data_IF_621612895056
#
_entry.id   IF_621612895056
#
_cell.length_a   1.000
_cell.length_b   1.000
_cell.length_c   1.000
_cell.angle_alpha   90.00
_cell.angle_beta   90.00
_cell.angle_gamma   90.00
#
_symmetry.space_group_name_H-M   'P 1'
#
loop_
_entity.id
_entity.type
_entity.pdbx_description
1 polymer ?
#
# COMPACT_ATOMS: atom_id res chain seq x y z
N UNK A 1 -32.03 24.91 -79.69
CA UNK A 1 -30.72 24.44 -79.17
C UNK A 1 -29.46 24.47 -78.63
N UNK A 2 -29.36 25.14 -77.43
CA UNK A 2 -28.29 25.81 -76.80
C UNK A 2 -28.16 25.45 -75.43
N UNK A 3 -27.47 24.22 -75.77
CA UNK A 3 -26.46 23.96 -73.78
C UNK A 3 -25.77 24.92 -72.96
N UNK A 4 -26.38 25.24 -72.31
CA UNK A 4 -25.34 25.75 -71.23
C UNK A 4 -25.15 25.04 -69.84
N UNK A 5 -24.13 24.14 -69.27
CA UNK A 5 -23.84 23.64 -68.13
C UNK A 5 -23.02 24.86 -67.65
N UNK A 6 -23.85 25.28 -66.06
CA UNK A 6 -23.31 26.14 -65.14
C UNK A 6 -21.99 25.36 -64.85
N UNK A 7 -21.00 26.02 -64.27
CA UNK A 7 -20.10 24.87 -63.52
C UNK A 7 -20.17 24.82 -62.30
N UNK A 8 -19.98 23.56 -61.43
CA UNK A 8 -19.96 23.03 -60.19
C UNK A 8 -18.27 24.16 -59.27
N UNK A 9 -17.73 24.49 -60.20
CA UNK A 9 -16.83 25.08 -59.40
C UNK A 9 -16.52 26.36 -58.29
N UNK A 10 -18.19 26.52 -58.21
CA UNK A 10 -17.94 28.21 -57.26
C UNK A 10 -18.07 27.63 -56.05
N UNK A 11 -18.76 26.15 -55.77
CA UNK A 11 -19.43 25.56 -54.13
C UNK A 11 -18.00 25.22 -53.70
N UNK A 12 -16.83 24.92 -54.29
CA UNK A 12 -15.59 24.19 -53.65
C UNK A 12 -14.94 25.15 -53.01
N UNK A 13 -14.80 26.57 -53.62
CA UNK A 13 -13.73 27.59 -52.98
C UNK A 13 -14.18 28.35 -51.68
N UNK A 14 -15.76 27.91 -51.03
CA UNK A 14 -16.05 28.56 -49.91
C UNK A 14 -16.44 27.69 -48.70
N UNK A 15 -15.64 26.31 -48.85
CA UNK A 15 -15.79 25.08 -48.04
C UNK A 15 -14.09 24.68 -47.57
N UNK A 16 -13.05 25.20 -48.20
CA UNK A 16 -11.75 25.26 -48.37
C UNK A 16 -11.47 26.16 -47.39
N UNK A 17 -12.04 27.37 -46.82
CA UNK A 17 -11.47 28.36 -46.17
C UNK A 17 -12.02 28.26 -44.22
N UNK A 18 -13.05 27.19 -44.42
CA UNK A 18 -13.24 26.81 -42.77
C UNK A 18 -12.47 26.12 -41.70
N UNK A 19 -12.24 24.92 -42.85
CA UNK A 19 -11.29 24.08 -42.58
C UNK A 19 -9.39 23.69 -41.93
N UNK A 20 -9.34 25.66 -42.45
CA UNK A 20 -7.82 25.95 -41.92
C UNK A 20 -7.25 27.18 -41.18
N UNK A 21 -8.79 26.89 -40.27
CA UNK A 21 -8.57 27.62 -39.01
C UNK A 21 -7.75 27.05 -37.61
N UNK A 22 -8.39 25.84 -37.96
CA UNK A 22 -7.97 25.26 -36.43
C UNK A 22 -6.77 24.12 -36.14
N UNK A 23 -5.66 24.67 -36.99
CA UNK A 23 -4.69 24.13 -36.76
C UNK A 23 -3.52 25.06 -36.42
N UNK A 24 -3.52 26.20 -35.88
CA UNK A 24 -2.65 27.17 -35.29
C UNK A 24 -2.43 27.48 -33.66
N UNK A 25 -3.61 26.47 -33.15
CA UNK A 25 -3.04 26.37 -31.41
C UNK A 25 -1.55 25.88 -31.91
N UNK A 26 -0.85 26.99 -31.66
CA UNK A 26 0.70 26.35 -31.28
C UNK A 26 0.89 25.83 -29.94
N UNK A 27 1.35 24.97 -29.89
CA UNK A 27 1.33 24.31 -28.35
C UNK A 27 2.72 25.34 -27.98
N UNK A 28 2.52 26.62 -27.56
CA UNK A 28 3.55 27.40 -26.56
C UNK A 28 3.58 26.06 -25.62
N UNK A 29 4.76 25.75 -24.88
CA UNK A 29 5.00 25.29 -24.09
C UNK A 29 5.01 26.08 -22.73
N UNK A 30 4.47 25.69 -21.83
CA UNK A 30 3.83 27.11 -20.86
C UNK A 30 5.73 27.46 -20.17
N UNK A 31 5.82 28.81 -20.40
CA UNK A 31 6.87 29.30 -19.36
C UNK A 31 7.13 28.81 -17.96
N UNK A 32 6.05 28.52 -17.49
CA UNK A 32 6.10 27.81 -15.90
C UNK A 32 5.32 26.81 -15.72
N UNK A 33 6.41 25.85 -15.30
CA UNK A 33 6.10 24.52 -14.97
C UNK A 33 6.19 24.31 -13.38
N UNK A 34 4.95 24.03 -13.00
CA UNK A 34 5.04 23.55 -11.60
C UNK A 34 5.98 22.38 -11.14
N UNK A 35 6.21 22.61 -9.67
CA UNK A 35 7.54 21.54 -9.29
C UNK A 35 6.97 21.13 -8.16
N UNK A 36 5.99 21.28 -7.68
CA UNK A 36 5.21 21.14 -6.24
C UNK A 36 4.46 20.01 -6.61
N UNK A 37 4.79 19.03 -5.48
CA UNK A 37 4.43 18.07 -5.50
C UNK A 37 2.43 18.24 -5.30
N UNK A 38 1.19 17.20 -6.06
CA UNK A 38 0.52 17.48 -6.04
C UNK A 38 -0.42 17.01 -4.40
N UNK A 39 0.74 15.67 -3.27
CA UNK A 39 0.99 15.32 -2.14
C UNK A 39 1.57 15.86 -1.23
N UNK A 40 1.37 16.60 -0.16
CA UNK A 40 2.38 17.14 0.55
C UNK A 40 2.42 16.07 1.86
N UNK A 41 3.67 15.77 2.50
CA UNK A 41 3.69 15.32 3.73
C UNK A 41 3.11 16.01 5.34
N UNK A 42 2.02 16.38 5.86
CA UNK A 42 2.09 16.78 6.76
C UNK A 42 3.15 17.13 7.35
N UNK A 43 3.78 18.10 7.68
CA UNK A 43 4.85 18.41 8.40
C UNK A 43 4.45 19.13 9.93
N UNK A 44 5.21 19.15 11.16
CA UNK A 44 4.89 19.93 12.13
C UNK A 44 5.40 21.05 12.05
N UNK A 45 5.93 21.94 11.47
CA UNK A 45 5.90 23.31 11.58
C UNK A 45 4.79 24.22 10.20
N UNK A 46 4.20 23.31 9.76
CA UNK A 46 2.72 23.64 8.95
C UNK A 46 3.85 24.58 7.91
N UNK A 47 4.69 24.83 7.28
CA UNK A 47 5.81 25.46 6.22
C UNK A 47 5.97 24.27 5.22
N UNK A 48 5.93 24.48 4.29
CA UNK A 48 6.23 24.06 2.45
C UNK A 48 6.42 24.96 1.91
N UNK A 49 7.37 23.98 1.17
CA UNK A 49 8.30 24.85 -0.08
C UNK A 49 7.18 24.54 -1.26
N UNK A 50 6.98 25.92 -1.83
CA UNK A 50 6.42 25.96 -3.40
C UNK A 50 7.08 25.86 -3.99
N UNK A 51 7.34 25.44 -5.07
CA UNK A 51 8.40 25.85 -6.55
C UNK A 51 7.61 25.15 -7.84
N UNK A 52 8.78 26.43 -8.57
CA UNK A 52 8.43 26.06 -9.83
C UNK A 52 9.61 26.50 -10.68
N UNK A 53 9.48 25.75 -12.14
CA UNK A 53 10.51 26.37 -13.08
C UNK A 53 10.03 27.19 -13.76
N UNK A 54 10.79 28.40 -14.18
CA UNK A 54 9.83 29.44 -15.27
C UNK A 54 11.53 29.95 -16.31
N UNK A 55 11.07 29.52 -17.27
CA UNK A 55 11.56 30.11 -18.82
C UNK A 55 10.83 30.26 -19.35
N UNK A 56 10.68 31.57 -19.43
CA UNK A 56 10.27 32.41 -20.75
C UNK A 56 10.33 32.61 -21.77
N UNK A 57 9.80 31.90 -23.33
CA UNK A 57 10.10 31.03 -24.28
C UNK A 57 9.71 32.72 -25.58
N UNK A 58 9.48 33.95 -25.04
CA UNK A 58 9.57 35.06 -25.96
C UNK A 58 10.69 35.57 -26.26
N UNK A 59 11.01 35.38 -28.10
CA UNK A 59 12.01 35.94 -28.30
C UNK A 59 13.05 37.49 -28.34
N UNK A 60 12.10 38.07 -27.68
CA UNK A 60 12.58 39.74 -27.14
C UNK A 60 12.73 39.23 -25.65
N UNK A 61 12.27 38.52 -24.84
CA UNK A 61 12.43 38.63 -23.06
C UNK A 61 13.69 39.21 -22.71
N UNK A 62 12.91 40.43 -22.04
CA UNK A 62 14.48 40.91 -21.29
C UNK A 62 14.91 40.52 -20.24
N UNK A 63 16.11 39.74 -19.94
CA UNK A 63 16.68 39.65 -18.54
C UNK A 63 16.75 40.06 -17.60
N UNK A 64 16.56 39.80 -16.50
CA UNK A 64 16.41 40.08 -14.98
C UNK A 64 15.21 40.91 -14.92
N UNK A 65 14.02 41.13 -15.84
CA UNK A 65 12.69 41.39 -15.97
C UNK A 65 12.05 40.70 -15.45
N UNK A 66 11.61 39.89 -14.89
CA UNK A 66 10.88 38.39 -14.72
C UNK A 66 11.11 38.71 -13.16
N UNK A 67 9.93 38.94 -12.69
CA UNK A 67 8.65 38.81 -11.54
C UNK A 67 8.02 37.50 -11.07
N UNK A 68 8.43 36.84 -10.74
CA UNK A 68 7.70 35.57 -10.06
C UNK A 68 7.05 35.46 -9.21
N UNK A 69 5.87 35.15 -9.19
CA UNK A 69 4.81 35.00 -7.93
C UNK A 69 3.83 33.86 -7.95
N UNK A 70 3.61 33.62 -6.46
CA UNK A 70 3.05 32.90 -5.82
C UNK A 70 1.29 33.40 -5.34
N UNK A 71 0.59 33.15 -6.54
CA UNK A 71 -0.87 33.43 -5.74
C UNK A 71 -1.97 32.36 -5.07
N UNK A 72 -2.11 32.62 -3.37
CA UNK A 72 -2.41 31.58 -2.86
C UNK A 72 -3.91 32.62 -1.47
N UNK A 73 -4.87 31.95 -1.19
CA UNK A 73 -5.40 32.62 -0.61
C UNK A 73 -5.96 34.20 -0.95
N UNK A 74 -5.56 34.71 -1.95
CA UNK A 74 -6.28 36.16 -2.49
C UNK A 74 -4.75 36.95 -2.66
N UNK A 75 -3.59 36.34 -1.86
CA UNK A 75 -2.44 36.87 -1.28
C UNK A 75 -1.49 36.55 -3.00
N UNK A 76 -0.59 37.84 -2.86
CA UNK A 76 0.27 36.93 -4.10
C UNK A 76 1.95 37.43 -2.99
N UNK A 77 2.43 36.33 -3.22
CA UNK A 77 3.73 36.70 -2.66
C UNK A 77 4.85 36.27 -3.56
N UNK A 78 6.19 36.69 -3.93
CA UNK A 78 7.18 36.93 -4.77
C UNK A 78 8.09 35.85 -4.37
N UNK A 79 8.77 35.20 -5.35
CA UNK A 79 9.14 33.82 -5.71
C UNK A 79 10.89 33.84 -5.42
N UNK A 80 11.33 33.92 -4.42
CA UNK A 80 12.93 33.48 -4.66
C UNK A 80 13.80 32.93 -5.44
N UNK A 81 14.85 33.18 -6.41
CA UNK A 81 15.52 32.40 -6.85
C UNK A 81 16.37 31.13 -5.95
N UNK A 82 15.96 30.09 -6.32
CA UNK A 82 16.86 28.84 -5.71
C UNK A 82 18.02 28.68 -6.22
N UNK A 83 19.01 28.23 -5.18
CA UNK A 83 20.01 27.61 -5.00
C UNK A 83 20.17 26.08 -6.18
N UNK A 84 18.90 25.19 -5.70
CA UNK A 84 19.00 24.27 -6.18
C UNK A 84 19.11 23.84 -8.03
N UNK A 85 19.01 24.55 -8.55
CA UNK A 85 18.49 24.49 -10.03
C UNK A 85 18.44 26.36 -10.47
N UNK A 86 18.67 25.88 -12.00
CA UNK A 86 18.75 26.73 -13.35
C UNK A 86 16.87 27.34 -13.41
N UNK A 87 16.58 28.23 -13.31
CA UNK A 87 15.24 29.11 -13.64
C UNK A 87 14.00 28.54 -12.68
N UNK A 88 14.68 27.70 -11.25
CA UNK A 88 13.62 27.50 -10.49
C UNK A 88 13.70 28.91 -9.04
N UNK A 89 12.72 28.91 -8.56
CA UNK A 89 11.87 29.95 -8.29
C UNK A 89 10.82 29.20 -6.87
N UNK A 90 11.33 29.23 -5.73
CA UNK A 90 10.53 28.95 -5.10
C UNK A 90 10.30 29.97 -3.65
N UNK A 91 9.53 29.83 -2.35
CA UNK A 91 8.89 30.24 -1.75
C UNK A 91 8.62 29.33 -0.41
N UNK A 92 8.81 29.36 0.82
CA UNK A 92 8.44 28.75 2.02
C UNK A 92 7.04 29.48 2.33
N UNK A 93 6.00 28.50 2.19
CA UNK A 93 5.19 29.19 2.41
C UNK A 93 4.23 28.18 4.08
N UNK A 94 3.91 29.57 5.15
CA UNK A 94 3.08 28.57 6.22
C UNK A 94 1.99 28.47 6.16
N UNK A 95 1.15 26.93 6.18
CA UNK A 95 -0.12 26.43 5.75
C UNK A 95 -1.11 27.14 7.27
N UNK A 96 -1.90 27.96 7.24
CA UNK A 96 -2.89 27.74 8.48
C UNK A 96 -3.09 26.43 9.33
N UNK A 97 -3.02 26.67 10.48
CA UNK A 97 -3.46 24.89 10.95
C UNK A 97 -5.12 24.83 10.66
N UNK A 98 -5.35 23.49 10.82
CA UNK A 98 -6.06 22.45 9.95
C UNK A 98 -6.48 22.31 8.62
N UNK A 99 -5.91 22.75 7.80
CA UNK A 99 -5.72 23.02 6.47
C UNK A 99 -5.51 21.83 5.83
N UNK A 100 -6.16 20.97 5.00
CA UNK A 100 -5.87 19.67 4.24
C UNK A 100 -5.21 20.06 2.97
N UNK A 101 -5.43 21.35 2.52
CA UNK A 101 -5.60 21.58 1.37
C UNK A 101 -5.01 22.87 0.62
N UNK A 102 -4.05 23.25 -0.49
CA UNK A 102 -3.56 24.58 -1.24
C UNK A 102 -4.29 24.83 -2.49
N UNK A 103 -4.54 25.75 -2.59
CA UNK A 103 -4.96 25.99 -4.27
C UNK A 103 -4.66 27.36 -4.05
N UNK A 104 -3.46 27.09 -5.75
CA UNK A 104 -2.76 28.43 -5.71
C UNK A 104 -2.41 28.35 -7.37
N UNK A 105 -2.16 29.45 -7.49
CA UNK A 105 -1.62 29.56 -9.35
C UNK A 105 -0.34 29.84 -8.97
N UNK A 106 0.67 30.11 -10.21
CA UNK A 106 1.94 30.68 -10.50
C UNK A 106 1.56 31.84 -11.58
N UNK A 107 1.83 33.49 -11.25
CA UNK A 107 2.03 34.41 -11.91
C UNK A 107 3.41 34.80 -12.15
N UNK A 108 3.78 35.37 -13.20
CA UNK A 108 5.29 35.65 -13.87
C UNK A 108 4.69 37.21 -14.35
N UNK A 109 5.58 38.06 -14.18
CA UNK A 109 5.48 39.54 -15.23
C UNK A 109 6.57 39.37 -15.67
N UNK A 110 6.98 39.71 -16.77
CA UNK A 110 8.20 40.27 -17.56
C UNK A 110 8.27 41.39 -18.69
N UNK A 111 9.26 41.86 -18.87
CA UNK A 111 9.01 42.36 -20.11
C UNK A 111 9.71 42.09 -21.34
N UNK A 112 9.26 42.17 -22.69
CA UNK A 112 9.87 42.30 -24.08
C UNK A 112 10.40 43.36 -24.72
N UNK A 113 11.39 42.73 -25.51
CA UNK A 113 11.27 44.28 -26.71
C UNK A 113 11.07 43.76 -28.12
N UNK A 114 10.32 44.39 -28.66
CA UNK A 114 10.21 44.06 -30.23
C UNK A 114 11.17 44.38 -31.23
N UNK A 115 11.06 43.75 -32.14
CA UNK A 115 12.24 44.18 -33.35
C UNK A 115 11.94 45.52 -33.92
N UNK A 116 11.30 46.38 -33.17
CA UNK A 116 10.84 47.78 -33.51
C UNK A 116 11.79 48.75 -32.41
N UNK A 117 11.96 48.37 -31.60
CA UNK A 117 12.72 48.68 -29.58
C UNK A 117 11.72 48.83 -29.34
N UNK A 118 10.52 48.60 -29.44
CA UNK A 118 9.94 48.96 -28.02
C UNK A 118 9.37 48.11 -27.20
N UNK A 119 9.06 48.46 -25.64
CA UNK A 119 9.77 47.55 -24.73
C UNK A 119 7.97 47.13 -24.35
N UNK A 120 7.52 46.09 -24.09
CA UNK A 120 6.04 45.77 -23.52
C UNK A 120 6.24 45.00 -22.65
N UNK A 121 5.63 44.95 -21.80
CA UNK A 121 4.94 44.01 -20.55
C UNK A 121 3.77 42.78 -20.72
N UNK A 122 4.46 41.63 -20.03
CA UNK A 122 3.63 40.52 -20.62
C UNK A 122 3.34 40.21 -19.37
N UNK A 123 2.31 38.98 -19.29
CA UNK A 123 1.96 38.29 -17.74
C UNK A 123 1.47 37.01 -18.36
N UNK A 124 2.13 36.00 -17.61
CA UNK A 124 1.81 34.78 -17.86
C UNK A 124 1.54 33.83 -16.54
N UNK A 125 0.59 33.02 -16.45
CA UNK A 125 0.18 32.33 -15.28
C UNK A 125 -0.12 30.86 -15.68
N UNK A 126 -0.22 30.14 -14.22
CA UNK A 126 -0.50 28.48 -14.56
C UNK A 126 -1.78 28.57 -14.64
N UNK A 127 -2.99 27.51 -14.56
CA UNK A 127 -4.10 27.14 -14.11
C UNK A 127 -3.79 27.15 -12.72
N UNK A 128 -5.26 26.62 -12.03
CA UNK A 128 -5.48 26.63 -10.48
C UNK A 128 -4.83 25.29 -10.59
N UNK A 129 -3.70 25.20 -9.14
CA UNK A 129 -3.05 24.20 -8.93
C UNK A 129 -3.90 23.42 -7.38
N UNK A 130 -4.28 22.41 -7.06
CA UNK A 130 -3.87 21.55 -6.37
C UNK A 130 -3.03 20.73 -5.59
N UNK A 131 -2.59 21.25 -3.96
CA UNK A 131 -1.60 20.06 -3.31
C UNK A 131 -2.61 19.70 -2.30
N UNK A 132 -2.30 18.21 -1.97
CA UNK A 132 -3.22 17.82 -0.35
C UNK A 132 -1.89 17.36 0.23
N UNK A 133 -2.58 18.31 1.70
CA UNK A 133 -1.47 18.10 2.95
C UNK A 133 -2.57 16.17 3.20
N UNK A 134 -1.14 15.54 3.38
CA UNK A 134 -1.64 14.17 3.88
C UNK A 134 -1.15 13.60 5.20
N UNK A 135 -2.33 13.64 6.24
CA UNK A 135 -2.16 13.50 7.46
C UNK A 135 -1.87 12.38 7.85
N UNK A 136 -2.48 11.53 6.86
CA UNK A 136 -2.35 9.77 6.50
C UNK A 136 -1.59 9.18 5.51
N UNK A 137 -0.59 8.46 5.73
CA UNK A 137 -0.05 7.64 4.80
C UNK A 137 0.57 6.61 4.92
N UNK A 138 0.69 5.72 4.30
CA UNK A 138 2.05 4.18 4.28
C UNK A 138 3.37 4.58 4.13
N UNK A 139 4.00 4.18 4.32
CA UNK A 139 5.85 4.29 3.64
C UNK A 139 6.11 2.90 3.54
N UNK A 140 6.11 2.24 4.24
CA UNK A 140 6.90 0.70 4.31
C UNK A 140 6.34 -0.30 5.37
N UNK A 141 6.35 -1.21 4.98
CA UNK A 141 6.96 -2.73 5.72
C UNK A 141 8.36 -2.97 6.27
N UNK A 142 8.49 -2.67 7.34
CA UNK A 142 9.69 -3.53 8.06
C UNK A 142 10.34 -4.54 7.63
N UNK A 143 9.79 -5.51 7.27
CA UNK A 143 10.01 -6.79 6.63
C UNK A 143 8.83 -7.31 5.77
N UNK A 144 9.36 -7.96 4.47
CA UNK A 144 8.70 -8.40 3.53
C UNK A 144 8.63 -9.92 3.56
N UNK A 145 8.99 -10.41 4.07
CA UNK A 145 9.00 -11.92 5.03
C UNK A 145 9.06 -12.26 6.17
N UNK A 146 8.39 -13.87 6.66
CA UNK A 146 8.93 -14.18 8.16
C UNK A 146 7.38 -15.26 8.33
N UNK A 147 8.30 -16.29 9.62
CA UNK A 147 7.32 -17.00 9.95
C UNK A 147 6.42 -16.93 10.75
N UNK A 148 5.14 -17.52 10.92
CA UNK A 148 4.01 -17.62 11.76
C UNK A 148 4.23 -17.10 13.10
N UNK A 149 3.47 -15.81 13.18
CA UNK A 149 3.52 -15.83 14.78
C UNK A 149 4.55 -14.40 15.19
N UNK A 150 5.51 -14.30 14.04
CA UNK A 150 6.49 -13.21 14.00
C UNK A 150 5.83 -11.85 14.06
N UNK A 151 6.56 -10.94 14.96
CA UNK A 151 5.58 -9.56 14.86
C UNK A 151 6.31 -8.77 14.16
N UNK A 152 5.73 -8.09 13.17
CA UNK A 152 5.94 -7.32 11.92
C UNK A 152 5.90 -5.85 11.60
N UNK A 153 6.41 -4.89 11.84
CA UNK A 153 6.03 -3.30 11.99
C UNK A 153 5.82 -2.89 10.47
N UNK A 154 4.48 -1.86 10.62
CA UNK A 154 4.49 -0.69 9.10
C UNK A 154 4.62 0.43 9.60
N UNK A 155 5.74 1.18 9.05
CA UNK A 155 5.75 2.47 8.85
C UNK A 155 4.96 3.27 8.15
N UNK A 156 4.59 4.71 8.92
CA UNK A 156 3.81 5.84 8.20
C UNK A 156 3.37 6.51 8.97
N UNK A 157 2.24 7.28 8.66
CA UNK A 157 1.72 8.29 9.69
C UNK A 157 0.02 8.10 9.43
N UNK A 158 -0.46 8.64 10.57
CA UNK A 158 -1.88 8.76 11.00
C UNK A 158 -2.72 7.30 11.03
N UNK A 159 -1.77 6.83 11.67
CA UNK A 159 -2.64 5.34 12.22
C UNK A 159 -2.85 5.46 13.28
N UNK A 160 -4.15 4.30 13.83
CA UNK A 160 -5.30 4.58 15.04
C UNK A 160 -5.12 3.44 15.52
N UNK A 161 -5.69 3.27 16.56
CA UNK A 161 -6.51 2.09 17.77
C UNK A 161 -7.28 1.07 16.24
N UNK A 162 -7.86 1.41 15.88
CA UNK A 162 -9.18 1.33 14.88
C UNK A 162 -8.57 0.46 13.51
N UNK A 163 -7.36 1.30 13.11
CA UNK A 163 -6.53 0.34 11.83
C UNK A 163 -6.36 -0.79 12.08
N UNK A 164 -7.11 -2.02 11.35
CA UNK A 164 -6.53 -3.47 11.00
C UNK A 164 -5.87 -3.44 9.27
N UNK A 165 -4.62 -4.42 9.93
CA UNK A 165 -3.94 -5.17 9.13
C UNK A 165 -4.80 -6.41 8.12
N UNK A 166 -4.68 -6.12 6.91
CA UNK A 166 -5.51 -7.59 5.96
C UNK A 166 -4.71 -7.97 5.13
N UNK A 167 -4.43 -9.49 5.05
CA UNK A 167 -3.41 -10.61 4.08
C UNK A 167 -4.83 -11.07 3.58
N UNK A 168 -4.36 -10.41 2.29
CA UNK A 168 -5.65 -10.47 1.22
C UNK A 168 -6.66 -9.59 1.81
N UNK A 169 -7.67 -10.75 2.12
CA UNK A 169 -8.93 -10.01 2.87
C UNK A 169 -9.14 -9.88 4.30
N UNK A 170 -8.36 -11.21 4.54
CA UNK A 170 -8.28 -11.83 5.81
C UNK A 170 -7.87 -10.67 7.02
N UNK A 171 -8.69 -9.91 8.15
CA UNK A 171 -7.79 -9.65 9.27
C UNK A 171 -6.76 -10.24 9.93
N UNK A 172 -6.11 -9.68 10.40
CA UNK A 172 -4.75 -10.21 10.90
C UNK A 172 -5.28 -9.00 12.77
N UNK A 173 -4.07 -10.38 13.62
CA UNK A 173 -3.88 -9.61 14.43
C UNK A 173 -2.86 -7.97 14.49
N UNK A 174 -3.52 -7.33 15.05
CA UNK A 174 -3.01 -5.85 14.84
C UNK A 174 -2.66 -5.08 16.05
N UNK A 175 -1.37 -4.56 15.72
CA UNK A 175 -1.15 -3.75 17.39
C UNK A 175 -0.63 -2.56 17.02
N UNK A 176 -1.51 -2.03 18.05
CA UNK A 176 -1.45 -0.42 17.39
C UNK A 176 0.09 -0.24 18.10
N UNK A 177 1.05 0.83 18.25
CA UNK A 177 2.14 1.21 19.09
C UNK A 177 2.13 2.45 18.73
N UNK A 178 1.81 3.40 17.55
CA UNK A 178 2.01 4.68 17.79
C UNK A 178 0.70 5.25 16.47
N UNK A 179 0.96 6.87 16.57
CA UNK A 179 0.46 7.29 15.29
C UNK A 179 1.36 6.91 14.06
N UNK A 180 2.73 6.94 14.18
CA UNK A 180 3.82 6.36 12.76
C UNK A 180 4.11 5.28 13.00
N UNK A 181 3.51 3.70 13.88
CA UNK A 181 3.88 2.45 13.25
C UNK A 181 2.52 1.44 14.04
N UNK A 182 2.20 0.58 13.16
CA UNK A 182 1.56 -0.34 13.32
C UNK A 182 1.93 -1.64 13.33
N UNK A 183 2.15 -2.86 14.12
CA UNK A 183 2.48 -4.11 14.00
C UNK A 183 1.39 -4.96 13.55
N UNK A 184 1.87 -6.02 12.84
CA UNK A 184 0.46 -7.31 12.96
C UNK A 184 1.70 -9.03 13.00
N UNK A 185 0.60 -9.46 13.65
CA UNK A 185 1.67 -11.02 13.77
C UNK A 185 1.56 -11.64 12.71
N UNK A 186 2.58 -12.11 11.79
CA UNK A 186 1.88 -13.31 11.01
C UNK A 186 0.84 -14.07 10.83
N UNK A 187 -0.10 -14.54 10.41
CA UNK A 187 -1.17 -15.00 10.73
C UNK A 187 -1.01 -16.38 10.16
N UNK A 188 -1.21 -17.38 10.94
CA UNK A 188 -1.42 -18.86 10.41
C UNK A 188 -1.87 -19.26 9.21
N UNK A 189 -1.43 -18.84 7.99
CA UNK A 189 -1.96 -18.57 6.71
C UNK A 189 -1.22 -19.97 5.75
N UNK A 190 -1.61 -20.15 4.94
CA UNK A 190 -0.58 -21.21 3.91
C UNK A 190 1.00 -20.81 3.92
N UNK A 191 1.88 -21.23 3.95
CA UNK A 191 3.24 -21.19 3.91
C UNK A 191 3.57 -20.84 2.31
N UNK A 192 4.67 -20.20 1.77
CA UNK A 192 5.12 -20.40 0.88
C UNK A 192 4.55 -19.52 -0.54
N UNK A 193 3.51 -18.75 -0.13
CA UNK A 193 3.09 -17.82 -0.86
C UNK A 193 3.18 -16.85 -0.21
N UNK A 194 2.96 -15.65 -1.54
CA UNK A 194 3.02 -13.93 -1.08
C UNK A 194 1.72 -13.37 -0.86
N UNK A 195 1.09 -12.75 -0.06
CA UNK A 195 -0.07 -12.13 0.34
C UNK A 195 -0.12 -10.38 0.40
N UNK A 196 -0.84 -10.09 -0.34
CA UNK A 196 -1.37 -9.05 -0.66
C UNK A 196 -1.29 -8.38 0.83
N UNK A 197 -1.14 -7.04 1.45
CA UNK A 197 -1.06 -6.68 2.83
C UNK A 197 -1.50 -4.99 2.52
N UNK A 198 -2.34 -5.16 3.20
CA UNK A 198 -3.33 -4.09 3.53
C UNK A 198 -3.44 -3.41 4.48
N UNK A 199 -3.96 -1.99 5.28
CA UNK A 199 -4.63 -1.06 6.24
C UNK A 199 -5.51 -0.85 5.84
N UNK A 200 -6.41 -1.07 6.70
CA UNK A 200 -7.83 -0.05 6.60
C UNK A 200 -8.53 0.04 7.94
N UNK A 201 -10.02 1.11 7.90
CA UNK A 201 -10.62 0.77 9.41
C UNK A 201 -12.23 1.23 8.32
N UNK A 202 -13.35 -0.03 8.60
CA UNK A 202 -14.09 -0.01 8.15
C UNK A 202 -15.10 0.65 6.85
N UNK A 203 -13.84 1.35 5.66
CA UNK A 203 -15.24 1.98 4.80
C UNK A 203 -13.42 1.96 3.34
N UNK A 204 -12.64 1.01 3.73
CA UNK A 204 -11.59 1.48 2.79
C UNK A 204 -10.34 0.63 3.31
N UNK A 205 -9.57 -0.35 1.97
CA UNK A 205 -8.31 -0.68 2.57
C UNK A 205 -6.98 0.18 1.17
N UNK A 206 -6.10 0.66 2.34
CA UNK A 206 -5.05 1.16 1.13
C UNK A 206 -3.76 -0.05 1.17
N UNK A 207 -3.44 -0.29 0.17
CA UNK A 207 -2.80 -1.25 -0.23
C UNK A 207 -1.05 -0.93 0.14
N UNK A 208 -0.60 -1.76 1.02
CA UNK A 208 1.06 -1.17 1.99
C UNK A 208 1.78 -2.55 1.01
N UNK A 209 1.79 -3.82 0.51
CA UNK A 209 2.75 -3.98 -0.20
C UNK A 209 2.43 -5.73 -0.19
N UNK A 210 3.39 -6.39 -0.61
CA UNK A 210 3.12 -7.89 -0.02
C UNK A 210 3.72 -8.53 1.02
N UNK A 211 3.38 -9.49 1.26
CA UNK A 211 4.21 -10.18 2.44
C UNK A 211 4.57 -12.23 2.14
N UNK A 212 5.64 -12.52 2.42
CA UNK A 212 5.53 -13.69 2.09
C UNK A 212 5.72 -14.58 3.22
N UNK A 213 4.80 -15.47 3.71
CA UNK A 213 4.78 -16.30 5.17
C UNK A 213 6.06 -17.92 4.68
N UNK A 214 6.87 -17.51 5.25
CA UNK A 214 7.55 -18.44 5.56
C UNK A 214 7.27 -19.57 6.37
N UNK A 215 7.42 -20.77 5.05
CA UNK A 215 7.16 -21.93 5.28
C UNK A 215 8.39 -22.98 6.23
N UNK A 216 7.80 -24.23 7.55
CA UNK A 216 8.73 -24.60 7.57
C UNK A 216 9.92 -25.38 6.66
N UNK A 217 11.49 -24.59 7.04
CA UNK A 217 12.39 -24.63 6.82
C UNK A 217 13.29 -26.19 7.72
N UNK A 218 13.41 -27.21 6.80
CA UNK A 218 13.93 -28.64 7.32
C UNK A 218 13.18 -29.91 6.85
N UNK A 219 13.63 -30.50 5.88
CA UNK A 219 13.50 -31.53 5.71
C UNK A 219 14.75 -32.80 6.69
N UNK A 220 14.68 -32.64 7.27
CA UNK A 220 15.26 -33.58 8.18
C UNK A 220 14.86 -33.86 9.64
N UNK A 221 14.69 -35.24 10.08
CA UNK A 221 14.58 -36.13 11.40
C UNK A 221 15.66 -36.09 12.02
N UNK A 222 16.96 -35.28 12.13
CA UNK A 222 18.16 -35.08 12.59
C UNK A 222 18.91 -34.01 11.69
N UNK A 223 18.88 -32.66 12.43
CA UNK A 223 19.91 -31.74 12.30
C UNK A 223 19.77 -31.03 13.74
N UNK A 224 20.72 -30.36 14.14
CA UNK A 224 20.95 -29.57 15.28
C UNK A 224 21.79 -28.44 14.54
N UNK A 225 20.38 -27.98 13.31
CA UNK A 225 20.28 -26.64 12.71
C UNK A 225 19.86 -25.76 13.32
N UNK A 226 19.96 -24.15 13.02
CA UNK A 226 19.21 -23.17 13.34
C UNK A 226 17.75 -23.06 12.72
N UNK A 227 17.06 -23.44 13.54
CA UNK A 227 15.18 -22.97 13.72
C UNK A 227 15.77 -21.61 13.64
N UNK A 228 14.89 -20.80 12.84
CA UNK A 228 14.68 -20.03 13.01
C UNK A 228 13.81 -19.15 14.98
N UNK A 229 14.57 -18.14 15.58
CA UNK A 229 14.13 -18.51 17.02
C UNK A 229 12.60 -17.76 17.20
N UNK A 230 11.74 -18.18 16.35
CA UNK A 230 10.35 -17.45 16.27
C UNK A 230 9.59 -17.72 15.67
N UNK A 231 10.03 -19.16 14.44
CA UNK A 231 8.48 -19.52 13.86
C UNK A 231 8.06 -20.87 15.17
N UNK A 232 6.77 -19.98 15.69
CA UNK A 232 6.77 -20.94 17.18
C UNK A 232 6.02 -22.17 16.25
N UNK A 233 5.89 -23.25 16.50
CA UNK A 233 5.64 -24.62 15.67
C UNK A 233 4.11 -24.99 16.93
N UNK A 234 3.45 -25.72 15.90
CA UNK A 234 2.11 -26.29 16.75
C UNK A 234 2.61 -27.66 17.70
N UNK A 235 1.91 -27.81 18.59
CA UNK A 235 2.31 -28.11 20.32
C UNK A 235 1.00 -29.20 19.99
N UNK A 236 1.37 -30.50 20.50
CA UNK A 236 0.20 -31.64 20.51
C UNK A 236 0.46 -32.02 22.18
N UNK A 237 -0.37 -32.22 23.30
CA UNK A 237 -0.04 -32.87 24.03
C UNK A 237 -1.35 -33.89 24.56
N UNK A 238 -1.07 -34.85 25.04
CA UNK A 238 0.19 -35.85 25.26
C UNK A 238 0.53 -36.05 23.70
N UNK A 239 2.35 -36.04 23.51
CA UNK A 239 2.80 -36.67 22.17
C UNK A 239 2.68 -38.17 22.15
N UNK A 240 2.35 -38.83 22.94
CA UNK A 240 1.77 -40.01 23.01
C UNK A 240 0.84 -40.51 23.68
N UNK A 241 0.20 -41.32 22.68
CA UNK A 241 -1.69 -41.60 23.05
C UNK A 241 -1.94 -42.96 23.76
N UNK A 242 -1.74 -43.69 24.79
CA UNK A 242 -2.04 -45.43 24.55
C UNK A 242 -3.59 -45.56 25.36
N UNK A 243 -4.57 -46.00 24.22
CA UNK A 243 -6.05 -46.63 25.13
C UNK A 243 -6.43 -47.97 24.81
N UNK A 244 -7.31 -48.21 25.32
CA UNK A 244 -7.90 -49.30 25.62
C UNK A 244 -9.26 -48.93 24.18
N UNK A 245 -10.00 -50.20 24.16
CA UNK A 245 -10.76 -50.17 23.31
C UNK A 245 -12.00 -49.43 24.06
N UNK A 246 -12.33 -48.28 23.88
CA UNK A 246 -13.87 -47.23 24.48
C UNK A 246 -13.96 -46.22 25.55
N UNK A 247 -12.04 -46.25 25.67
CA UNK A 247 -11.34 -45.58 26.76
C UNK A 247 -11.18 -44.07 25.96
N UNK A 248 -11.37 -43.03 26.91
CA UNK A 248 -11.54 -41.65 26.23
C UNK A 248 -10.01 -40.74 26.67
N UNK A 249 -9.53 -40.23 26.04
CA UNK A 249 -8.37 -39.42 26.41
C UNK A 249 -8.45 -38.03 25.86
N UNK A 250 -8.15 -36.92 26.29
CA UNK A 250 -7.98 -35.32 25.65
C UNK A 250 -6.54 -35.24 25.28
N UNK A 251 -6.74 -34.80 23.75
CA UNK A 251 -5.95 -33.97 23.50
C UNK A 251 -5.72 -32.70 22.94
N UNK A 252 -4.41 -31.99 23.63
CA UNK A 252 -4.74 -30.01 23.38
C UNK A 252 -3.93 -30.17 22.75
N UNK A 253 -4.30 -29.24 21.44
CA UNK A 253 -3.51 -28.68 20.41
C UNK A 253 -2.77 -27.16 20.75
N UNK A 254 -2.02 -26.79 20.34
CA UNK A 254 -1.49 -25.73 20.99
C UNK A 254 -0.70 -24.83 19.28
N UNK A 255 -1.32 -23.63 18.98
CA UNK A 255 -0.75 -22.76 17.91
C UNK A 255 -0.15 -21.61 18.28
N UNK A 256 0.99 -21.26 17.42
CA UNK A 256 2.35 -20.42 17.72
C UNK A 256 1.55 -18.63 17.73
N UNK A 257 0.02 -18.56 17.57
CA UNK A 257 -0.89 -17.56 17.53
C UNK A 257 -2.01 -17.70 17.82
N UNK A 258 -2.62 -16.91 17.97
CA UNK A 258 -4.18 -16.87 18.31
C UNK A 258 -4.51 -16.51 16.35
N UNK A 259 -5.70 -17.98 16.17
CA UNK A 259 -6.26 -17.90 15.43
C UNK A 259 -7.26 -16.78 14.61
N UNK A 260 -6.94 -16.21 13.57
CA UNK A 260 -7.70 -15.82 12.83
C UNK A 260 -9.30 -15.36 12.37
N UNK A 261 -10.04 -14.11 12.06
CA UNK A 261 -11.15 -14.43 11.75
C UNK A 261 -11.70 -16.08 11.15
N UNK A 262 -12.71 -16.54 11.47
CA UNK A 262 -13.00 -18.25 10.66
C UNK A 262 -12.25 -19.41 11.79
N UNK A 263 -11.33 -19.08 13.19
CA UNK A 263 -10.65 -20.16 13.44
C UNK A 263 -9.65 -21.04 12.77
N UNK A 264 -8.92 -21.84 13.08
CA UNK A 264 -7.59 -22.23 12.24
C UNK A 264 -7.94 -23.98 13.02
N UNK A 265 -7.98 -24.07 11.21
CA UNK A 265 -8.49 -25.71 11.21
C UNK A 265 -7.30 -26.49 11.38
N UNK A 266 -7.05 -27.73 12.17
CA UNK A 266 -5.89 -28.58 12.10
C UNK A 266 -6.50 -29.70 11.27
N UNK A 267 -5.29 -30.12 10.39
CA UNK A 267 -5.98 -31.54 9.36
C UNK A 267 -4.88 -32.50 10.83
N UNK A 268 -5.97 -33.63 10.80
CA UNK A 268 -5.26 -35.24 11.45
C UNK A 268 -5.95 -36.04 10.37
N UNK A 269 -4.95 -36.96 10.07
CA UNK A 269 -4.97 -38.24 9.95
C UNK A 269 -4.53 -38.87 10.99
N UNK A 270 -4.93 -40.51 10.12
CA UNK A 270 -4.01 -41.47 11.05
C UNK A 270 -4.04 -42.94 10.03
N UNK A 271 -3.04 -43.78 10.43
CA UNK A 271 -2.86 -44.89 9.31
C UNK A 271 -3.59 -46.02 9.95
N UNK A 272 -4.26 -45.74 11.06
CA UNK A 272 -5.14 -46.55 11.57
C UNK A 272 -6.60 -46.53 12.29
N UNK A 273 -7.42 -45.98 10.62
CA UNK A 273 -8.71 -45.38 11.15
C UNK A 273 -9.90 -46.16 12.20
N UNK A 274 -9.35 -47.26 11.68
CA UNK A 274 -10.48 -48.32 12.36
C UNK A 274 -10.19 -48.25 14.11
N UNK A 275 -9.12 -47.83 14.58
CA UNK A 275 -8.77 -47.50 15.93
C UNK A 275 -8.85 -46.32 16.82
N UNK A 276 -8.94 -45.17 16.00
CA UNK A 276 -9.15 -43.96 16.32
C UNK A 276 -10.26 -43.11 16.20
N UNK A 277 -11.25 -42.80 16.96
CA UNK A 277 -12.45 -42.19 16.66
C UNK A 277 -12.23 -40.69 17.06
N UNK A 278 -11.97 -39.93 16.46
CA UNK A 278 -11.73 -37.99 17.08
C UNK A 278 -12.78 -37.10 15.99
N UNK A 279 -13.15 -36.15 16.54
CA UNK A 279 -13.99 -34.98 15.69
C UNK A 279 -12.75 -34.28 15.37
N UNK A 280 -13.04 -33.66 14.39
CA UNK A 280 -12.65 -32.69 13.80
C UNK A 280 -11.63 -31.49 14.78
N UNK A 281 -10.72 -30.83 14.65
CA UNK A 281 -9.91 -30.31 15.34
C UNK A 281 -9.68 -28.74 14.82
N UNK A 282 -10.49 -27.80 15.30
CA UNK A 282 -10.70 -26.06 15.43
C UNK A 282 -10.20 -25.30 16.24
N UNK A 283 -9.24 -24.69 16.36
CA UNK A 283 -9.08 -23.55 16.90
C UNK A 283 -9.72 -22.36 17.19
N UNK A 284 -10.49 -22.05 17.71
CA UNK A 284 -11.95 -20.95 17.58
C UNK A 284 -10.85 -19.70 17.49
N UNK A 285 -11.51 -18.97 16.79
CA UNK A 285 -10.67 -17.40 16.20
C UNK A 285 -10.70 -17.00 18.16
N UNK A 286 -9.75 -16.23 17.94
CA UNK A 286 -9.11 -15.39 19.12
C UNK A 286 -8.37 -16.05 20.20
N UNK A 287 -8.56 -17.56 20.41
CA UNK A 287 -7.60 -18.77 21.14
C UNK A 287 -6.57 -19.05 20.23
N UNK A 288 -5.92 -19.61 20.54
CA UNK A 288 -4.21 -19.98 20.34
C UNK A 288 -4.08 -21.51 20.95
N UNK A 289 -5.27 -22.47 21.44
CA UNK A 289 -5.46 -23.97 22.10
C UNK A 289 -6.99 -24.12 21.75
N UNK A 290 -7.21 -25.52 21.35
CA UNK A 290 -8.19 -26.29 21.57
C UNK A 290 -7.89 -28.22 22.16
N UNK A 291 -8.81 -28.52 22.90
CA UNK A 291 -8.79 -29.81 23.40
C UNK A 291 -10.03 -30.36 23.14
N UNK A 292 -9.51 -31.59 22.42
CA UNK A 292 -10.39 -32.46 21.81
C UNK A 292 -10.24 -33.77 22.81
N UNK A 293 -11.68 -34.23 22.66
CA UNK A 293 -11.58 -35.95 23.40
C UNK A 293 -11.30 -36.77 21.95
N UNK A 294 -10.47 -37.89 22.20
CA UNK A 294 -10.10 -38.70 21.02
C UNK A 294 -10.46 -40.28 22.16
N UNK A 295 -11.28 -41.36 21.34
CA UNK A 295 -11.94 -42.57 21.53
C UNK A 295 -10.90 -43.66 21.16
N UNK A 296 -10.62 -44.97 21.60
CA UNK A 296 -10.02 -46.17 21.39
C UNK A 296 -11.40 -46.57 20.17
N UNK A 297 -11.21 -47.31 19.18
CA UNK A 297 -11.92 -48.17 18.18
C UNK A 297 -11.17 -49.48 18.26
N UNK A 298 -10.88 -50.21 17.53
CA UNK A 298 -10.40 -51.30 17.08
C UNK A 298 -8.95 -51.40 17.69
N UNK A 299 -8.21 -52.24 18.27
CA UNK A 299 -7.34 -52.77 18.77
C UNK A 299 -6.21 -52.60 17.53
N UNK A 300 -5.18 -51.59 17.84
CA UNK A 300 -4.11 -51.36 16.64
C UNK A 300 -3.34 -50.16 17.08
N UNK A 301 -1.30 -50.22 16.87
CA UNK A 301 -0.82 -49.19 16.37
C UNK A 301 -0.30 -48.81 15.71
N UNK A 302 0.17 -47.56 15.49
CA UNK A 302 0.27 -46.05 14.47
C UNK A 302 -0.15 -45.05 14.92
N UNK A 303 -0.10 -43.98 13.72
CA UNK A 303 0.02 -42.73 14.46
C UNK A 303 -1.10 -41.64 13.76
N UNK A 304 -1.15 -40.60 14.52
CA UNK A 304 -1.78 -39.44 13.81
C UNK A 304 -0.89 -38.61 13.47
N UNK A 305 -1.31 -38.45 11.91
CA UNK A 305 -0.36 -37.11 11.35
C UNK A 305 -1.23 -35.90 11.69
N UNK A 306 -0.54 -34.98 11.82
CA UNK A 306 -1.27 -33.53 12.29
C UNK A 306 -0.27 -32.42 11.42
N UNK A 307 -1.45 -31.76 10.94
CA UNK A 307 -0.85 -30.48 9.71
C UNK A 307 -1.56 -29.24 10.39
N UNK A 308 -0.99 -28.59 10.36
CA UNK A 308 -1.94 -27.03 10.36
C UNK A 308 -0.92 -25.89 9.61
N UNK A 309 -1.42 -24.98 9.11
CA UNK A 309 -0.83 -23.36 8.77
C UNK A 309 0.54 -22.76 9.22
N UNK A 310 1.27 -23.30 8.27
CA UNK A 310 2.82 -22.65 8.95
C UNK A 310 3.48 -23.32 9.66
N UNK A 311 2.85 -24.51 9.67
CA UNK A 311 3.81 -25.54 10.68
C UNK A 311 4.00 -27.16 9.50
N UNK A 312 5.53 -27.70 10.32
CA UNK A 312 5.99 -29.06 9.79
C UNK A 312 4.80 -30.11 10.37
N UNK A 313 4.34 -31.04 9.46
CA UNK A 313 3.10 -32.29 10.02
C UNK A 313 4.21 -32.54 11.36
N UNK A 314 3.51 -33.00 12.55
CA UNK A 314 3.57 -33.56 12.98
C UNK A 314 3.42 -34.98 13.43
N UNK A 315 3.92 -35.93 14.09
CA UNK A 315 3.73 -37.24 14.12
C UNK A 315 3.34 -38.02 15.63
N UNK A 316 2.15 -38.26 15.81
CA UNK A 316 1.95 -38.65 17.35
C UNK A 316 1.80 -40.00 17.63
N UNK A 317 2.97 -40.60 17.71
CA UNK A 317 2.43 -42.27 18.35
C UNK A 317 0.95 -42.64 19.27
N UNK A 318 0.03 -43.66 18.58
CA UNK A 318 -1.34 -44.10 19.01
C UNK A 318 -0.96 -45.99 19.17
N UNK A 319 -1.57 -46.27 20.45
CA UNK A 319 -1.77 -47.73 20.58
C UNK A 319 -2.92 -47.80 21.23
N UNK A 320 -4.17 -48.52 20.98
CA UNK A 320 -5.45 -49.12 21.03
C UNK A 320 -4.68 -50.35 21.74
N UNK A 321 -5.32 -50.78 22.78
CA UNK A 321 -5.41 -52.42 23.04
C UNK A 321 -6.80 -52.89 23.70
#
# INVERSE_FOLDING_TARGET
MQNNRLSHARRIFLGLGALLGLMLAGCQTPAITNLTPTSLPENPSQIYTISARINPKDSGYVQGTLLPSLVIDGQRLVLKKSALGEDIYEIDYQVPAGRSELLYFFQINYQIQHGNGLVASREDYTPLQRAQILSRYVLSIEANRGPVGALVGILGRGFTPNDIIYFDESPVRTVFESSKSVGFYVPGLEANRNYRVAIGSGGGQTPVGTFRIDGPTGSESTSTGFSAPNAGSLIVNPSVVTLKKGERSTLTFTAPVTASSGGLLIDVTTDIPESVIMPEVIIPQGSNTTTITIEGGRPGTGSLFIKGPGVKELNVPITVR
#
